data_IF_816247682924
#
_entry.id   IF_816247682924
#
_cell.length_a   1.000
_cell.length_b   1.000
_cell.length_c   1.000
_cell.angle_alpha   90.00
_cell.angle_beta   90.00
_cell.angle_gamma   90.00
#
_symmetry.space_group_name_H-M   'P 1'
#
loop_
_entity.id
_entity.type
_entity.pdbx_description
1 polymer ?
#
# COMPACT_ATOMS: atom_id res chain seq x y z
N UNK A 1 -10.82 2.29 -21.08
CA UNK A 1 -9.48 1.42 -20.68
C UNK A 1 -9.96 0.23 -20.85
N UNK A 2 -9.18 -0.32 -21.51
CA UNK A 2 -9.53 -2.58 -21.22
C UNK A 2 -9.19 -2.53 -19.76
N UNK A 3 -9.18 -3.78 -19.90
CA UNK A 3 -9.27 -4.41 -18.31
C UNK A 3 -7.87 -5.02 -18.00
N UNK A 4 -7.29 -5.04 -19.23
CA UNK A 4 -5.89 -5.75 -19.56
C UNK A 4 -5.16 -4.36 -19.53
N UNK A 5 -5.06 -3.58 -20.22
CA UNK A 5 -4.60 -2.07 -19.64
C UNK A 5 -4.60 -1.75 -18.32
N UNK A 6 -5.73 -1.87 -17.64
CA UNK A 6 -5.91 -1.49 -15.63
C UNK A 6 -5.02 -2.03 -15.13
N UNK A 7 -4.94 -3.30 -15.45
CA UNK A 7 -4.41 -4.85 -14.97
C UNK A 7 -2.13 -4.31 -15.29
N UNK A 8 -1.72 -3.86 -16.47
CA UNK A 8 -0.73 -3.53 -16.57
C UNK A 8 -0.06 -2.46 -15.58
N UNK A 9 -0.83 -1.35 -15.83
CA UNK A 9 -0.92 -0.01 -15.18
C UNK A 9 -0.56 -0.14 -13.75
N UNK A 10 -1.62 -0.88 -12.91
CA UNK A 10 -1.70 -1.47 -11.78
C UNK A 10 -0.92 -2.42 -11.41
N UNK A 11 -0.58 -2.92 -11.77
CA UNK A 11 0.77 -3.58 -11.62
C UNK A 11 2.01 -2.55 -10.79
N UNK A 12 2.29 -1.46 -11.88
CA UNK A 12 3.24 -0.36 -11.34
C UNK A 12 2.82 0.28 -10.16
N UNK A 13 1.46 0.85 -10.55
CA UNK A 13 0.94 1.75 -9.07
C UNK A 13 1.27 0.68 -8.03
N UNK A 14 0.84 -0.33 -7.51
CA UNK A 14 0.75 -1.29 -6.46
C UNK A 14 2.30 -1.39 -6.16
N UNK A 15 3.43 -1.17 -6.96
CA UNK A 15 4.54 -1.17 -6.79
C UNK A 15 5.37 0.26 -6.23
N UNK A 16 5.10 1.33 -6.79
CA UNK A 16 4.99 2.57 -6.64
C UNK A 16 4.24 2.81 -5.06
N UNK A 17 3.09 2.36 -5.19
CA UNK A 17 2.26 2.25 -3.39
C UNK A 17 3.12 1.94 -2.59
N UNK A 18 3.91 0.03 -2.38
CA UNK A 18 4.00 -0.55 -1.73
C UNK A 18 5.85 0.39 -1.65
N UNK A 19 6.22 1.27 -2.33
CA UNK A 19 7.71 2.39 -2.46
C UNK A 19 7.42 3.38 -1.73
N UNK A 20 6.54 4.14 -1.48
CA UNK A 20 5.72 5.29 -1.10
C UNK A 20 5.46 5.06 0.52
N UNK A 21 4.99 3.98 0.89
CA UNK A 21 4.74 3.50 2.41
C UNK A 21 5.85 3.16 2.72
N UNK A 22 6.79 2.54 2.62
CA UNK A 22 7.96 2.17 2.94
C UNK A 22 8.47 3.53 3.40
N UNK A 23 8.72 3.88 2.35
CA UNK A 23 9.09 5.80 2.60
C UNK A 23 8.55 6.58 3.94
N UNK A 24 7.55 6.61 3.42
CA UNK A 24 6.15 7.12 4.97
C UNK A 24 7.04 6.32 6.19
N UNK A 25 6.83 5.05 6.26
CA UNK A 25 6.45 4.42 7.64
C UNK A 25 8.10 4.39 7.86
N UNK A 26 9.17 4.12 7.26
CA UNK A 26 10.16 4.27 7.67
C UNK A 26 10.84 5.76 7.90
N UNK A 27 10.26 6.73 7.64
CA UNK A 27 10.88 8.37 7.86
C UNK A 27 9.72 8.68 9.43
N UNK A 28 8.85 7.76 9.48
CA UNK A 28 8.07 8.31 10.98
C UNK A 28 8.38 7.29 11.80
N UNK A 29 9.14 5.80 11.04
CA UNK A 29 10.01 5.26 12.51
C UNK A 29 11.47 6.20 12.81
N UNK A 30 11.94 6.73 12.06
CA UNK A 30 13.37 7.38 12.16
C UNK A 30 13.00 8.82 13.32
N UNK A 31 12.16 9.09 13.64
CA UNK A 31 11.50 10.04 14.09
C UNK A 31 11.20 9.86 16.09
N UNK A 32 11.03 8.74 15.63
CA UNK A 32 10.86 7.86 17.14
C UNK A 32 12.04 7.96 18.05
N UNK A 33 12.04 8.39 19.31
CA UNK A 33 12.60 9.15 20.22
C UNK A 33 13.61 7.61 20.57
N UNK A 34 14.79 7.78 21.01
CA UNK A 34 15.90 6.57 21.34
C UNK A 34 15.25 6.22 22.55
N UNK A 35 14.87 4.72 22.96
CA UNK A 35 14.61 3.86 23.93
C UNK A 35 13.39 3.91 24.21
N UNK A 36 11.82 3.67 22.93
CA UNK A 36 10.54 3.95 22.72
C UNK A 36 10.42 1.86 23.77
N UNK A 37 9.46 1.80 24.44
CA UNK A 37 9.02 0.41 24.55
C UNK A 37 9.20 -0.51 23.67
N UNK A 38 9.56 -1.71 23.69
CA UNK A 38 9.36 -2.55 22.79
C UNK A 38 7.47 -2.86 22.32
N UNK A 39 6.87 -2.60 22.78
CA UNK A 39 5.04 -2.50 22.89
C UNK A 39 4.90 -1.82 21.63
N UNK A 40 5.35 -0.50 22.17
CA UNK A 40 4.75 0.27 21.56
C UNK A 40 5.87 0.34 20.02
N UNK A 41 6.78 -0.07 19.41
CA UNK A 41 7.54 -0.52 18.70
C UNK A 41 7.05 -1.57 17.78
N UNK A 42 6.18 -2.69 18.35
CA UNK A 42 5.76 -3.78 17.95
C UNK A 42 4.38 -3.00 17.19
N UNK A 43 3.71 -2.64 18.30
CA UNK A 43 2.36 -2.02 17.46
C UNK A 43 2.58 -1.37 16.32
N UNK A 44 3.42 -0.14 16.58
CA UNK A 44 4.14 0.35 15.11
C UNK A 44 4.36 -0.56 13.68
N UNK A 45 4.95 -1.63 14.00
CA UNK A 45 5.44 -2.33 12.67
C UNK A 45 4.15 -3.35 12.10
N UNK A 46 3.25 -3.54 13.21
CA UNK A 46 1.88 -4.41 12.96
C UNK A 46 1.36 -3.21 11.99
N UNK A 47 1.15 -1.93 12.47
CA UNK A 47 -0.06 -0.76 11.67
C UNK A 47 1.04 -0.26 10.30
N UNK A 48 2.22 -0.15 10.37
CA UNK A 48 3.24 -0.06 9.25
C UNK A 48 2.77 -1.59 8.55
N UNK A 49 2.76 -2.21 9.07
CA UNK A 49 3.24 -3.70 7.75
C UNK A 49 1.40 -3.90 7.64
N UNK A 50 0.85 -3.39 8.02
CA UNK A 50 -0.76 -3.37 7.91
C UNK A 50 -1.46 -2.48 7.20
N UNK A 51 -0.24 -1.27 7.10
CA UNK A 51 -1.05 -0.09 6.20
C UNK A 51 -1.18 0.30 4.63
N UNK A 52 -0.11 -0.36 4.19
CA UNK A 52 -0.06 -0.83 2.85
C UNK A 52 -1.12 -0.82 1.97
N UNK A 53 -1.94 -1.99 2.83
CA UNK A 53 -2.98 -2.86 2.32
C UNK A 53 -4.08 -2.12 2.01
N UNK A 54 -4.17 -0.86 2.54
CA UNK A 54 -5.47 0.11 2.10
C UNK A 54 -5.19 0.59 0.40
N UNK A 55 -4.24 1.10 0.23
CA UNK A 55 -3.93 1.96 -1.08
C UNK A 55 -3.48 0.76 -2.19
N UNK A 56 -3.28 -0.64 -1.60
CA UNK A 56 -2.79 -1.73 -2.68
C UNK A 56 -4.51 -2.45 -3.03
N UNK A 57 -5.25 -2.29 -1.91
CA UNK A 57 -6.72 -2.76 -1.96
C UNK A 57 -7.81 -2.05 -2.99
N UNK A 58 -7.69 -0.39 -2.92
CA UNK A 58 -7.73 0.47 -3.68
C UNK A 58 -7.69 0.30 -5.38
N UNK A 59 -6.20 0.07 -5.61
CA UNK A 59 -5.35 0.11 -6.62
C UNK A 59 -6.56 -1.37 -6.98
N UNK A 60 -5.95 -2.73 -6.73
CA UNK A 60 -6.48 -3.90 -7.29
C UNK A 60 -8.13 -3.62 -7.29
N UNK A 61 -8.72 -3.28 -6.75
CA UNK A 61 -10.32 -2.63 -7.16
C UNK A 61 -10.75 -2.40 -7.84
N UNK A 62 -9.70 -1.03 -8.36
CA UNK A 62 -10.06 -0.13 -9.80
C UNK A 62 -9.78 -1.33 -10.85
N UNK A 63 -8.79 -2.36 -10.61
CA UNK A 63 -8.14 -2.98 -12.11
C UNK A 63 -8.74 -4.34 -12.15
N UNK A 64 -9.32 -4.44 -11.32
CA UNK A 64 -10.85 -6.10 -11.01
C UNK A 64 -12.08 -5.39 -11.76
N UNK A 65 -12.69 -4.55 -11.72
CA UNK A 65 -13.67 -3.43 -12.14
C UNK A 65 -13.35 -4.75 -13.81
N UNK A 66 -14.54 -5.20 -14.11
CA UNK A 66 -14.85 -5.67 -15.45
C UNK A 66 -15.22 -4.59 -16.41
N UNK A 67 -15.18 -4.48 -18.00
CA UNK A 67 -15.09 -3.47 -19.09
C UNK A 67 -16.91 -3.73 -18.84
N UNK A 68 -17.02 -2.35 -19.65
CA UNK A 68 -18.83 -2.36 -19.69
C UNK A 68 -19.40 -3.12 -21.15
N UNK A 69 -18.76 -3.92 -21.62
CA UNK A 69 -19.49 -4.14 -22.65
C UNK A 69 -19.45 -5.57 -22.71
N UNK A 70 -19.95 -6.17 -21.64
CA UNK A 70 -20.56 -7.36 -21.07
C UNK A 70 -21.93 -7.79 -21.13
N UNK A 71 -22.70 -6.79 -21.85
CA UNK A 71 -23.91 -6.82 -22.21
C UNK A 71 -23.83 -7.00 -23.40
#
# INVERSE_FOLDING_TARGET
MTQRSRKLIGAFLCVISIFVWACIATSIYLMFPEGLPGLVLIVYFIVAGMGWVFPAMWIIRWMARPDERGL
#
